data_IF_915510873622
#
_entry.id   IF_915510873622
#
_cell.length_a   1.000
_cell.length_b   1.000
_cell.length_c   1.000
_cell.angle_alpha   90.00
_cell.angle_beta   90.00
_cell.angle_gamma   90.00
#
_symmetry.space_group_name_H-M   'P 1'
#
loop_
_entity.id
_entity.type
_entity.pdbx_description
1 polymer ?
#
# COMPACT_ATOMS: atom_id res chain seq x y z
N UNK A 1 -14.73 41.25 1.30
CA UNK A 1 -14.21 40.68 1.66
C UNK A 1 -13.42 40.68 2.58
N UNK A 2 -13.06 39.82 3.92
CA UNK A 2 -12.35 40.62 5.39
C UNK A 2 -11.26 39.78 4.95
N UNK A 3 -9.85 40.16 5.15
CA UNK A 3 -8.79 39.99 5.13
C UNK A 3 -8.33 39.21 6.38
N UNK A 4 -8.67 37.85 7.11
CA UNK A 4 -8.53 38.00 8.51
C UNK A 4 -6.59 37.35 8.69
N UNK A 5 -7.11 38.75 10.13
CA UNK A 5 -5.72 38.87 10.68
C UNK A 5 -4.68 37.50 11.21
N UNK A 6 -5.47 36.71 11.01
CA UNK A 6 -5.06 34.94 11.55
C UNK A 6 -2.98 34.74 10.50
N UNK A 7 -3.04 35.73 9.93
CA UNK A 7 -1.05 35.53 9.49
C UNK A 7 -0.12 36.25 10.03
N UNK A 8 -1.03 37.81 10.49
CA UNK A 8 -0.10 38.79 10.95
C UNK A 8 -0.11 38.86 12.45
N UNK A 9 -1.12 37.66 13.32
CA UNK A 9 -0.27 37.63 15.19
C UNK A 9 -1.02 36.32 15.47
N UNK A 10 -0.21 35.14 15.31
CA UNK A 10 -0.41 34.25 15.97
C UNK A 10 -0.84 34.52 17.60
N UNK A 11 -2.30 34.15 17.53
CA UNK A 11 -2.97 34.20 18.94
C UNK A 11 -2.23 32.88 19.41
N UNK A 12 -1.86 31.55 18.98
CA UNK A 12 -1.94 30.31 19.82
C UNK A 12 -0.59 30.00 19.90
N UNK A 13 0.13 30.06 21.31
CA UNK A 13 0.80 30.22 22.00
C UNK A 13 1.61 28.70 22.01
N UNK A 14 1.08 27.38 21.52
CA UNK A 14 1.79 26.29 21.22
C UNK A 14 1.67 25.65 19.62
N UNK A 15 0.37 26.28 18.48
CA UNK A 15 0.67 25.78 17.41
C UNK A 15 0.76 26.76 16.56
N UNK A 16 2.13 27.75 16.44
CA UNK A 16 2.10 28.43 15.23
C UNK A 16 2.39 27.66 14.29
N UNK A 17 2.65 28.09 12.62
CA UNK A 17 2.47 27.30 11.71
C UNK A 17 3.98 26.83 11.45
N UNK A 18 4.61 25.82 11.49
CA UNK A 18 6.31 25.84 11.19
C UNK A 18 6.16 25.16 10.54
N UNK A 19 6.86 25.74 9.47
CA UNK A 19 7.39 25.37 8.24
C UNK A 19 8.12 26.67 7.06
N UNK A 20 8.63 26.27 5.93
CA UNK A 20 8.96 27.39 4.91
C UNK A 20 7.46 28.09 4.35
N UNK A 21 7.41 29.19 4.44
CA UNK A 21 5.92 29.57 3.49
C UNK A 21 5.42 29.00 2.14
N UNK A 22 6.52 28.75 1.58
CA UNK A 22 6.19 27.88 0.31
C UNK A 22 6.26 26.36 0.49
N UNK A 23 6.50 26.09 1.38
CA UNK A 23 6.02 24.35 1.69
C UNK A 23 3.97 23.91 2.40
N UNK A 24 4.01 23.06 1.64
CA UNK A 24 2.74 22.20 1.78
C UNK A 24 2.49 22.10 3.45
N UNK A 25 1.92 22.42 4.14
CA UNK A 25 1.20 21.91 5.94
C UNK A 25 1.87 20.49 5.98
N UNK A 26 1.30 19.64 4.88
CA UNK A 26 1.15 18.28 5.12
C UNK A 26 2.05 17.70 4.73
N UNK A 27 2.90 18.04 4.07
CA UNK A 27 4.61 17.76 3.15
C UNK A 27 4.72 16.65 4.46
N UNK A 28 5.04 15.25 4.60
CA UNK A 28 5.96 14.88 5.20
C UNK A 28 7.31 15.03 4.71
N UNK A 29 8.39 14.98 5.32
CA UNK A 29 10.03 14.83 5.23
C UNK A 29 10.57 13.71 4.35
N UNK A 30 11.14 14.49 2.89
CA UNK A 30 11.60 13.40 2.20
C UNK A 30 10.79 12.14 2.05
N UNK A 31 9.09 12.36 1.64
CA UNK A 31 8.35 11.77 1.70
C UNK A 31 8.03 10.53 2.24
N UNK A 32 8.87 10.32 3.92
CA UNK A 32 9.07 8.73 4.83
C UNK A 32 10.02 8.45 4.65
N UNK A 33 11.05 8.66 3.81
CA UNK A 33 12.66 8.03 3.36
C UNK A 33 13.20 8.40 4.39
N UNK A 34 14.39 7.71 5.09
CA UNK A 34 15.41 7.76 5.37
C UNK A 34 15.38 7.31 6.82
N UNK A 35 16.67 7.14 7.37
CA UNK A 35 16.65 6.51 9.16
C UNK A 35 16.07 7.90 10.13
N UNK A 36 15.10 7.25 10.68
CA UNK A 36 14.45 7.68 11.67
C UNK A 36 13.00 8.22 11.54
N UNK A 37 12.32 7.88 10.04
CA UNK A 37 11.02 8.12 9.30
C UNK A 37 10.60 6.76 9.64
N UNK A 38 8.77 6.60 9.39
CA UNK A 38 8.47 5.80 9.71
C UNK A 38 8.39 4.59 8.25
N UNK A 39 8.95 4.95 7.57
CA UNK A 39 9.36 4.55 6.08
C UNK A 39 7.85 4.58 4.79
N UNK A 40 7.53 4.67 3.73
CA UNK A 40 6.52 4.90 3.24
C UNK A 40 4.93 4.12 2.85
N UNK A 41 4.00 4.65 2.83
CA UNK A 41 3.06 3.64 2.58
C UNK A 41 3.38 2.64 1.85
N UNK A 42 3.40 1.48 1.60
CA UNK A 42 3.79 0.31 0.78
C UNK A 42 5.17 -0.43 1.40
N UNK A 43 5.83 0.27 1.90
CA UNK A 43 7.31 -0.30 2.68
C UNK A 43 7.23 -1.09 3.63
N UNK A 44 5.62 -1.21 4.61
CA UNK A 44 5.59 -1.97 5.66
C UNK A 44 5.61 -3.60 5.36
N UNK A 45 4.42 -3.72 3.90
CA UNK A 45 5.10 -4.93 3.10
C UNK A 45 6.23 -5.71 3.25
N UNK A 46 6.97 -4.79 2.60
CA UNK A 46 8.04 -5.41 2.28
C UNK A 46 8.65 -5.41 3.69
N UNK A 47 8.50 -4.99 4.53
CA UNK A 47 9.17 -4.77 5.99
C UNK A 47 8.83 -6.37 6.87
N UNK A 48 7.23 -6.53 6.93
CA UNK A 48 6.78 -7.68 7.42
C UNK A 48 6.99 -9.29 6.55
N UNK A 49 7.61 -8.90 5.50
CA UNK A 49 8.18 -10.23 4.51
C UNK A 49 9.67 -10.23 5.21
N UNK A 50 10.53 -9.23 5.77
CA UNK A 50 11.45 -9.62 5.81
C UNK A 50 11.99 -9.89 7.10
N UNK A 51 10.87 -9.65 7.78
CA UNK A 51 10.78 -10.20 9.87
C UNK A 51 10.23 -11.70 9.39
N UNK A 52 9.49 -12.10 8.13
CA UNK A 52 8.68 -13.51 8.10
C UNK A 52 7.33 -13.91 8.33
N UNK A 53 6.70 -12.32 9.02
CA UNK A 53 5.35 -12.49 9.70
C UNK A 53 4.70 -12.80 8.03
N UNK A 54 5.49 -11.96 7.32
CA UNK A 54 4.53 -12.46 5.91
C UNK A 54 5.35 -13.79 5.01
N UNK A 55 4.76 -14.68 4.18
CA UNK A 55 5.01 -15.29 3.33
C UNK A 55 5.55 -14.55 2.04
N UNK A 56 6.64 -14.54 1.36
CA UNK A 56 6.66 -14.11 -0.04
C UNK A 56 5.71 -14.56 -1.25
N UNK A 57 5.32 -15.55 -0.94
CA UNK A 57 4.56 -16.65 -1.44
C UNK A 57 3.24 -16.22 -1.97
N UNK A 58 2.47 -15.61 -0.83
CA UNK A 58 1.49 -14.97 -0.68
C UNK A 58 1.11 -13.94 -1.74
N UNK A 59 1.90 -13.42 -1.43
CA UNK A 59 1.98 -11.77 -2.45
C UNK A 59 2.33 -12.09 -4.03
N UNK A 60 2.82 -12.71 -4.41
CA UNK A 60 3.42 -13.15 -5.71
C UNK A 60 2.56 -14.28 -6.72
N UNK A 61 1.38 -15.23 -5.86
CA UNK A 61 0.54 -15.74 -6.16
C UNK A 61 -0.51 -15.46 -6.86
N UNK A 62 -0.44 -15.77 -8.59
CA UNK A 62 -1.12 -15.47 -9.41
C UNK A 62 -2.30 -15.88 -9.33
N UNK A 63 -3.33 -14.65 -9.19
CA UNK A 63 -5.04 -14.95 -9.03
C UNK A 63 -5.50 -16.71 -10.06
N UNK A 64 -5.87 -17.28 -9.15
CA UNK A 64 -6.42 -18.49 -9.94
C UNK A 64 -6.89 -17.95 -11.05
N UNK A 65 -7.16 -17.69 -11.88
CA UNK A 65 -8.14 -17.59 -13.37
C UNK A 65 -9.17 -18.74 -13.09
N UNK A 66 -10.52 -18.51 -12.84
CA UNK A 66 -11.72 -19.12 -12.66
C UNK A 66 -11.70 -19.98 -14.47
N UNK A 67 -11.12 -19.76 -15.38
CA UNK A 67 -11.51 -20.28 -16.36
C UNK A 67 -10.41 -20.66 -17.52
N UNK A 68 -9.33 -21.31 -16.95
CA UNK A 68 -8.21 -21.73 -17.57
C UNK A 68 -8.62 -23.20 -18.33
N UNK A 69 -8.13 -22.97 -19.89
CA UNK A 69 -8.07 -24.27 -20.50
C UNK A 69 -7.85 -25.37 -19.91
N UNK A 70 -6.92 -25.51 -18.88
CA UNK A 70 -6.43 -26.73 -18.38
C UNK A 70 -7.56 -27.36 -17.81
N UNK A 71 -8.83 -26.56 -17.14
CA UNK A 71 -10.08 -27.19 -16.56
C UNK A 71 -11.11 -28.29 -17.99
N UNK A 72 -10.71 -28.10 -18.91
CA UNK A 72 -11.47 -28.75 -19.62
C UNK A 72 -10.79 -30.00 -19.91
N UNK A 73 -9.25 -29.92 -20.33
CA UNK A 73 -8.66 -31.04 -20.55
C UNK A 73 -8.93 -32.02 -19.04
N UNK A 74 -8.99 -31.46 -18.35
CA UNK A 74 -9.12 -32.33 -16.93
C UNK A 74 -10.73 -33.04 -17.15
N UNK A 75 -11.66 -32.40 -17.32
CA UNK A 75 -12.86 -32.63 -17.56
C UNK A 75 -13.14 -34.20 -18.49
N UNK A 76 -12.47 -33.86 -19.64
CA UNK A 76 -12.72 -34.63 -20.74
C UNK A 76 -11.76 -35.83 -20.21
N UNK A 77 -11.19 -36.24 -19.24
CA UNK A 77 -9.88 -36.86 -18.82
C UNK A 77 -10.35 -37.82 -17.48
N UNK A 78 -11.41 -36.98 -16.72
CA UNK A 78 -12.10 -37.63 -16.02
C UNK A 78 -13.52 -38.68 -16.70
N UNK A 79 -14.33 -37.82 -17.52
CA UNK A 79 -15.34 -38.45 -18.68
C UNK A 79 -14.96 -39.45 -19.63
N UNK A 80 -13.49 -39.36 -20.12
CA UNK A 80 -13.03 -40.75 -20.67
C UNK A 80 -12.45 -42.12 -19.45
N UNK A 81 -12.60 -41.78 -18.12
CA UNK A 81 -12.00 -42.73 -17.46
C UNK A 81 -13.67 -43.47 -16.60
N UNK A 82 -14.75 -41.92 -16.97
CA UNK A 82 -15.77 -42.75 -16.41
C UNK A 82 -16.50 -43.65 -17.44
N UNK A 83 -16.32 -43.77 -18.98
CA UNK A 83 -17.01 -44.65 -19.52
C UNK A 83 -15.99 -45.98 -20.19
N UNK A 84 -15.15 -46.18 -19.37
CA UNK A 84 -13.95 -47.05 -19.37
C UNK A 84 -13.94 -48.37 -18.38
N UNK A 85 -14.80 -47.84 -17.07
CA UNK A 85 -15.58 -48.98 -15.87
C UNK A 85 -17.08 -49.43 -16.78
#
# INVERSE_FOLDING_TARGET
MGKTEKWDNPKDRFFTHNGYPDQAPNHVKKDGFGKGNWGKPGDEVQDMINDGDLSDKIMHKQRRGSNTSSNEDKFANVQMQSVVE
#
